data_IF_793167888699
#
_entry.id   IF_793167888699
#
_cell.length_a   1.000
_cell.length_b   1.000
_cell.length_c   1.000
_cell.angle_alpha   90.00
_cell.angle_beta   90.00
_cell.angle_gamma   90.00
#
_symmetry.space_group_name_H-M   'P 1'
#
loop_
_entity.id
_entity.type
_entity.pdbx_description
1 polymer ?
#
# COMPACT_ATOMS: atom_id res chain seq x y z
N UNK A 1 32.03 -10.28 4.54
CA UNK A 1 30.67 -10.27 4.30
C UNK A 1 29.81 -8.77 4.27
N UNK A 2 29.46 -8.61 3.20
CA UNK A 2 28.76 -7.31 2.93
C UNK A 2 27.41 -7.52 3.68
N UNK A 3 26.61 -6.29 4.09
CA UNK A 3 25.69 -5.97 4.50
C UNK A 3 25.14 -5.08 3.79
N UNK A 4 24.71 -5.97 2.47
CA UNK A 4 23.11 -5.10 1.48
C UNK A 4 21.94 -5.07 1.97
N UNK A 5 21.91 -4.13 3.03
CA UNK A 5 20.22 -3.34 3.11
C UNK A 5 20.59 -2.13 2.42
N UNK A 6 20.36 -2.46 1.52
CA UNK A 6 19.41 -1.10 0.57
C UNK A 6 18.87 -0.44 1.41
N UNK A 7 19.13 0.57 1.32
CA UNK A 7 18.70 2.11 2.15
C UNK A 7 17.48 2.36 0.82
N UNK A 8 16.44 1.83 0.74
CA UNK A 8 15.51 2.20 -0.03
C UNK A 8 15.01 3.68 0.29
N UNK A 9 15.97 4.91 -0.17
CA UNK A 9 15.29 6.21 0.29
C UNK A 9 13.66 6.38 0.45
N UNK A 10 13.33 6.09 1.71
CA UNK A 10 12.13 7.13 1.96
C UNK A 10 11.62 7.99 0.91
N UNK A 11 10.15 7.96 0.36
CA UNK A 11 10.38 9.11 -0.63
C UNK A 11 9.55 9.98 0.66
N UNK A 12 10.60 11.57 0.45
CA UNK A 12 10.61 12.63 1.20
C UNK A 12 8.94 12.85 1.78
N UNK A 13 7.81 12.44 1.12
CA UNK A 13 6.28 12.55 1.20
C UNK A 13 5.93 11.60 2.45
N UNK A 14 6.68 10.56 3.18
CA UNK A 14 6.20 10.01 4.22
C UNK A 14 6.89 9.88 5.70
N UNK A 15 7.86 11.27 5.74
CA UNK A 15 8.20 11.52 7.17
C UNK A 15 7.37 13.57 7.21
N UNK A 16 7.13 13.62 5.91
CA UNK A 16 5.83 14.42 6.30
C UNK A 16 4.40 14.47 7.16
N UNK A 17 4.38 13.12 6.73
CA UNK A 17 3.00 12.24 6.84
C UNK A 17 3.18 12.39 8.13
N UNK A 18 4.07 11.99 8.74
CA UNK A 18 4.36 11.33 10.10
C UNK A 18 4.31 12.62 10.89
N UNK A 19 4.63 13.36 10.74
CA UNK A 19 5.14 14.72 11.37
C UNK A 19 3.91 15.50 11.28
N UNK A 20 3.07 15.37 10.29
CA UNK A 20 1.75 16.13 10.26
C UNK A 20 0.76 15.34 11.47
N UNK A 21 0.77 13.92 11.65
CA UNK A 21 0.05 13.14 12.28
C UNK A 21 0.48 13.34 13.39
N UNK A 22 1.49 13.32 13.95
CA UNK A 22 2.14 13.50 15.50
C UNK A 22 1.63 15.15 15.54
N UNK A 23 1.77 16.07 15.05
CA UNK A 23 1.56 17.46 15.56
C UNK A 23 0.08 17.61 15.68
N UNK A 24 -1.00 16.56 14.93
CA UNK A 24 -2.10 16.50 15.20
C UNK A 24 -2.53 15.88 16.24
N UNK A 25 -1.94 14.39 17.10
CA UNK A 25 -2.18 13.42 18.02
C UNK A 25 -1.85 14.42 19.50
N UNK A 26 -1.16 15.55 19.18
CA UNK A 26 -0.89 16.19 20.14
C UNK A 26 -2.14 17.67 20.44
N UNK A 27 -2.92 17.39 20.13
CA UNK A 27 -4.20 18.72 19.85
C UNK A 27 -5.45 18.14 20.54
N UNK A 28 -6.14 18.81 20.91
CA UNK A 28 -7.52 18.51 21.66
C UNK A 28 -8.53 18.33 20.19
N UNK A 29 -9.09 17.20 20.48
CA UNK A 29 -10.01 16.60 19.06
C UNK A 29 -11.09 17.89 18.97
N UNK A 30 -11.07 18.37 17.24
CA UNK A 30 -12.21 19.35 17.59
C UNK A 30 -12.16 20.99 17.68
N UNK A 31 -10.19 20.97 18.14
CA UNK A 31 -9.86 22.51 18.24
C UNK A 31 -9.97 22.40 16.52
N UNK A 32 -9.40 24.07 16.44
CA UNK A 32 -9.48 24.60 15.34
C UNK A 32 -7.74 24.31 14.96
N UNK A 33 -6.86 24.14 15.67
CA UNK A 33 -5.71 23.82 15.67
C UNK A 33 -5.45 22.08 15.25
N UNK A 34 -6.70 21.55 15.45
CA UNK A 34 -6.73 19.92 15.21
C UNK A 34 -7.37 19.82 14.25
N UNK A 35 -8.69 20.45 13.40
CA UNK A 35 -9.16 20.33 12.37
C UNK A 35 -8.32 20.79 11.05
N UNK A 36 -7.42 21.90 11.31
CA UNK A 36 -6.19 22.21 10.56
C UNK A 36 -5.19 20.85 9.63
N UNK A 37 -4.94 20.55 10.88
CA UNK A 37 -3.67 19.35 10.82
C UNK A 37 -4.51 18.13 10.21
N UNK A 38 -5.97 17.83 10.36
CA UNK A 38 -6.83 16.88 10.23
C UNK A 38 -7.27 17.11 8.61
N UNK A 39 -7.54 17.95 8.35
CA UNK A 39 -7.69 18.30 6.98
C UNK A 39 -6.32 18.25 5.86
N UNK A 40 -5.06 18.43 6.46
CA UNK A 40 -3.58 18.60 5.97
C UNK A 40 -3.72 17.10 5.76
N UNK A 41 -3.33 16.37 6.99
CA UNK A 41 -3.65 14.86 6.62
C UNK A 41 -4.47 14.47 5.90
N UNK A 42 -5.52 14.53 5.83
CA UNK A 42 -6.73 13.77 4.99
C UNK A 42 -5.73 14.28 3.27
N UNK A 43 -5.85 15.17 2.96
CA UNK A 43 -5.53 15.59 1.70
C UNK A 43 -3.96 15.12 1.19
N UNK A 44 -3.24 15.05 2.00
CA UNK A 44 -1.72 14.13 1.95
C UNK A 44 -2.13 12.44 1.76
N UNK A 45 -2.80 11.86 2.19
CA UNK A 45 -3.23 10.76 2.27
C UNK A 45 -3.98 10.51 1.11
N UNK A 46 -4.83 11.11 0.58
CA UNK A 46 -4.97 11.09 -0.47
C UNK A 46 -4.61 11.18 -1.81
N UNK A 47 -3.13 12.47 -1.65
CA UNK A 47 -2.28 12.23 -2.70
C UNK A 47 -1.90 10.94 -2.74
N UNK A 48 -1.54 10.43 -1.56
CA UNK A 48 -0.61 9.12 -1.59
C UNK A 48 -1.61 8.12 -2.07
N UNK A 49 -2.63 8.07 -1.77
CA UNK A 49 -3.57 7.00 -2.58
C UNK A 49 -3.94 7.39 -4.65
N UNK A 50 -3.78 8.52 -4.97
CA UNK A 50 -3.95 8.50 -6.14
C UNK A 50 -2.50 8.36 -6.73
N UNK A 51 -1.80 8.71 -6.11
CA UNK A 51 0.01 7.75 -6.56
C UNK A 51 0.01 6.51 -6.98
N UNK A 52 -0.50 5.99 -5.53
CA UNK A 52 -0.60 4.59 -5.47
C UNK A 52 -1.04 3.92 -6.87
N UNK A 53 -2.66 4.74 -7.20
CA UNK A 53 -3.31 4.07 -7.99
C UNK A 53 -3.10 4.46 -9.51
N UNK A 54 -2.55 5.61 -9.77
CA UNK A 54 -1.94 6.03 -10.60
C UNK A 54 -0.59 4.89 -11.00
N UNK A 55 0.28 4.42 -9.91
CA UNK A 55 1.38 3.21 -10.05
C UNK A 55 0.77 1.72 -10.19
N UNK A 56 -0.26 1.50 -10.19
CA UNK A 56 -1.04 0.40 -10.60
C UNK A 56 -1.52 0.62 -11.62
N UNK A 57 -2.30 1.48 -12.15
CA UNK A 57 -2.62 2.12 -13.90
C UNK A 57 -1.57 1.22 -14.57
N UNK A 58 -0.09 2.11 -14.12
CA UNK A 58 1.11 2.33 -15.06
C UNK A 58 1.19 0.70 -15.25
N UNK A 59 1.47 0.24 -13.91
CA UNK A 59 2.25 -1.40 -13.94
C UNK A 59 1.61 -2.43 -14.53
N UNK A 60 0.12 -2.27 -14.05
CA UNK A 60 -1.01 -3.51 -14.90
C UNK A 60 -1.32 -3.65 -16.23
N UNK A 61 -0.73 -1.93 -16.79
CA UNK A 61 -0.62 -1.91 -18.44
C UNK A 61 1.03 -2.42 -19.02
N UNK A 62 1.78 -2.00 -18.27
CA UNK A 62 2.64 -2.58 -18.91
C UNK A 62 2.86 -4.23 -18.31
N UNK A 63 1.94 -4.44 -17.78
CA UNK A 63 2.06 -6.25 -17.30
C UNK A 63 1.29 -6.51 -18.84
N UNK A 64 0.37 -6.51 -18.89
CA UNK A 64 -0.65 -6.59 -19.78
C UNK A 64 0.03 -6.68 -21.57
N UNK A 65 0.42 -5.29 -21.70
CA UNK A 65 1.29 -4.85 -22.91
C UNK A 65 2.40 -5.67 -22.98
N UNK A 66 3.75 -6.30 -22.35
CA UNK A 66 4.79 -6.87 -22.03
C UNK A 66 4.41 -8.39 -22.18
N UNK A 67 3.90 -9.02 -22.00
CA UNK A 67 3.26 -10.40 -21.65
C UNK A 67 2.37 -10.62 -23.32
N UNK A 68 3.76 -11.20 -23.89
CA UNK A 68 3.35 -12.04 -25.17
C UNK A 68 2.37 -13.25 -24.54
N UNK A 69 2.67 -13.38 -23.20
CA UNK A 69 2.02 -14.84 -23.18
C UNK A 69 0.04 -14.38 -22.57
N UNK A 70 -0.65 -15.17 -23.65
CA UNK A 70 -2.24 -15.11 -23.01
C UNK A 70 -2.91 -14.92 -21.61
N UNK A 71 -2.04 -15.73 -20.82
CA UNK A 71 -1.99 -16.06 -19.29
C UNK A 71 -1.55 -15.35 -17.96
N UNK A 72 -2.19 -14.51 -17.78
CA UNK A 72 -1.98 -13.92 -16.28
C UNK A 72 -2.17 -14.78 -15.03
N UNK A 73 -1.19 -15.46 -14.12
CA UNK A 73 -1.66 -15.73 -13.33
C UNK A 73 -1.10 -14.76 -11.66
N UNK A 74 -2.56 -15.24 -10.96
CA UNK A 74 -2.02 -13.87 -9.71
C UNK A 74 -2.59 -15.40 -8.35
N UNK A 75 -1.15 -15.08 -7.79
CA UNK A 75 -1.22 -16.20 -6.66
C UNK A 75 -2.38 -16.08 -5.66
N UNK A 76 -3.17 -17.14 -5.25
CA UNK A 76 -4.41 -17.26 -4.43
C UNK A 76 -3.86 -16.20 -2.94
N UNK A 77 -3.88 -15.22 -3.27
CA UNK A 77 -3.59 -13.84 -1.91
C UNK A 77 -5.03 -14.23 -1.08
N UNK A 78 -4.51 -15.02 -0.35
CA UNK A 78 -5.75 -14.52 1.20
C UNK A 78 -5.81 -13.59 1.92
N UNK A 79 -5.65 -12.50 1.24
CA UNK A 79 -5.41 -10.89 1.52
C UNK A 79 -6.26 -10.56 3.32
N UNK A 80 -7.68 -11.49 3.21
CA UNK A 80 -8.27 -11.48 4.90
C UNK A 80 -7.17 -12.13 5.80
N UNK A 81 -6.41 -13.31 5.72
CA UNK A 81 -5.22 -13.86 6.41
C UNK A 81 -4.79 -13.10 6.90
N UNK A 82 -3.80 -12.37 5.62
CA UNK A 82 -2.39 -11.65 5.75
C UNK A 82 -3.03 -10.44 6.87
N UNK A 83 -4.30 -9.86 6.64
CA UNK A 83 -4.48 -8.79 7.45
C UNK A 83 -4.93 -9.06 8.58
N UNK A 84 -4.96 -10.63 9.08
CA UNK A 84 -4.89 -11.09 10.57
C UNK A 84 -4.05 -10.35 11.47
N UNK A 85 -4.25 -10.50 12.69
CA UNK A 85 -3.01 -10.57 13.45
C UNK A 85 -2.84 -12.22 13.87
N UNK A 86 -1.25 -12.38 13.39
CA UNK A 86 -0.69 -13.66 13.93
C UNK A 86 -1.05 -14.12 15.46
N UNK A 87 -1.38 -15.33 15.74
CA UNK A 87 -1.11 -15.43 17.67
C UNK A 87 0.34 -15.28 17.97
N UNK A 88 0.51 -15.18 19.14
CA UNK A 88 1.61 -14.93 19.65
C UNK A 88 2.53 -16.09 19.70
N UNK A 89 3.85 -15.84 19.16
CA UNK A 89 4.83 -17.35 19.42
C UNK A 89 5.84 -17.19 21.08
N UNK A 90 6.30 -17.79 21.27
CA UNK A 90 7.10 -17.48 22.81
C UNK A 90 8.49 -16.91 22.59
N UNK A 91 8.73 -15.95 21.20
CA UNK A 91 10.04 -15.73 20.91
C UNK A 91 9.11 -14.11 20.66
N UNK A 92 9.41 -12.84 21.64
CA UNK A 92 9.31 -11.18 21.73
C UNK A 92 9.87 -10.96 20.01
N UNK A 93 10.79 -11.54 19.46
CA UNK A 93 11.45 -10.98 18.49
C UNK A 93 10.86 -11.59 16.85
N UNK A 94 10.08 -12.70 16.87
CA UNK A 94 9.26 -13.52 15.38
C UNK A 94 7.66 -12.52 15.96
N UNK A 95 7.07 -12.51 17.08
CA UNK A 95 5.71 -11.58 17.62
C UNK A 95 5.95 -9.84 17.02
N UNK A 96 7.18 -9.49 16.59
CA UNK A 96 7.81 -7.77 16.51
C UNK A 96 7.85 -7.75 15.00
N UNK A 97 8.45 -9.13 14.59
CA UNK A 97 8.42 -9.22 13.07
C UNK A 97 6.62 -9.57 12.11
N UNK A 98 6.20 -10.46 13.04
CA UNK A 98 4.95 -10.48 12.77
C UNK A 98 4.39 -9.52 12.69
N UNK A 99 4.22 -8.77 13.51
CA UNK A 99 3.18 -7.46 13.28
C UNK A 99 3.62 -6.42 12.51
N UNK A 100 4.69 -6.36 12.07
CA UNK A 100 4.94 -5.29 11.03
C UNK A 100 4.84 -5.79 9.34
N UNK A 101 5.10 -7.14 9.01
CA UNK A 101 5.41 -7.76 8.15
C UNK A 101 4.19 -7.51 6.95
N UNK A 102 2.69 -7.45 7.75
CA UNK A 102 1.37 -7.39 6.65
C UNK A 102 0.77 -5.90 6.81
N UNK A 103 1.58 -4.98 7.52
CA UNK A 103 1.22 -3.76 8.05
C UNK A 103 0.93 -3.13 6.64
N UNK A 104 1.78 -2.96 5.63
CA UNK A 104 1.76 -2.18 4.10
C UNK A 104 0.34 -2.16 3.63
N UNK A 105 0.12 -4.19 3.65
CA UNK A 105 -1.48 -4.83 2.83
C UNK A 105 -2.65 -4.73 3.71
N UNK A 106 -2.49 -4.39 4.96
CA UNK A 106 -3.34 -4.28 5.83
C UNK A 106 -4.55 -3.01 5.48
N UNK A 107 -5.45 -3.37 5.13
CA UNK A 107 -6.58 -2.14 5.48
C UNK A 107 -6.72 -1.07 3.86
N UNK A 108 -5.92 -1.93 2.78
CA UNK A 108 -5.44 -0.87 1.72
C UNK A 108 -6.65 -1.24 0.35
N UNK A 109 -7.16 -2.20 0.47
CA UNK A 109 -7.96 -2.92 -0.38
C UNK A 109 -6.68 -2.92 -1.98
N UNK A 110 -5.72 -2.41 -1.58
CA UNK A 110 -4.89 -2.04 -2.62
C UNK A 110 -4.37 -3.08 -3.88
N UNK A 111 -4.33 -4.84 -3.19
CA UNK A 111 -3.77 -5.74 -4.32
C UNK A 111 -5.21 -6.21 -5.23
N UNK A 112 -6.60 -6.01 -4.29
CA UNK A 112 -7.94 -6.26 -5.31
C UNK A 112 -8.09 -5.70 -6.02
N UNK A 113 -8.04 -4.05 -5.82
CA UNK A 113 -7.72 -3.29 -6.77
C UNK A 113 -6.82 -3.56 -8.14
N UNK A 114 -5.31 -3.44 -7.69
CA UNK A 114 -4.38 -4.34 -8.89
C UNK A 114 -4.91 -5.20 -9.47
N UNK A 115 -5.62 -6.46 -9.20
CA UNK A 115 -5.93 -7.72 -9.83
C UNK A 115 -7.36 -7.40 -10.68
N UNK A 116 -8.06 -6.15 -10.20
CA UNK A 116 -9.12 -5.62 -10.96
C UNK A 116 -8.52 -5.04 -12.38
N UNK A 117 -7.39 -4.11 -11.76
CA UNK A 117 -6.76 -3.65 -12.93
C UNK A 117 -6.14 -4.33 -14.13
N UNK A 118 -5.61 -5.60 -13.60
CA UNK A 118 -5.26 -6.57 -14.46
C UNK A 118 -6.29 -7.16 -15.31
N UNK A 119 -7.16 -7.61 -14.17
CA UNK A 119 -8.45 -8.32 -15.05
C UNK A 119 -9.03 -7.53 -16.86
N UNK A 120 -9.40 -6.10 -16.12
CA UNK A 120 -10.49 -5.06 -16.88
C UNK A 120 -8.84 -4.82 -17.98
N UNK A 121 -7.88 -4.91 -18.23
CA UNK A 121 -7.31 -4.41 -19.14
C UNK A 121 -6.52 -5.80 -20.05
N UNK A 122 -6.92 -6.73 -19.27
CA UNK A 122 -6.60 -8.05 -20.21
C UNK A 122 -8.06 -8.16 -21.32
N UNK A 123 -8.77 -8.02 -20.73
CA UNK A 123 -9.90 -8.04 -21.43
C UNK A 123 -9.90 -7.20 -22.64
N UNK A 124 -9.55 -6.23 -22.11
CA UNK A 124 -10.17 -5.02 -23.48
C UNK A 124 -8.76 -5.59 -24.66
N UNK A 125 -7.60 -5.68 -24.32
CA UNK A 125 -6.74 -6.44 -25.12
C UNK A 125 -7.54 -7.51 -25.91
N UNK A 126 -8.09 -8.54 -25.85
CA UNK A 126 -8.83 -9.46 -26.33
C UNK A 126 -9.70 -8.87 -26.72
N UNK A 127 -10.72 -8.06 -27.02
CA UNK A 127 -11.51 -7.48 -27.77
C UNK A 127 -11.25 -6.47 -28.25
N UNK A 128 -9.85 -6.02 -28.66
CA UNK A 128 -9.36 -5.09 -29.74
C UNK A 128 -8.95 -6.00 -30.62
N UNK A 129 -8.61 -7.47 -30.98
CA UNK A 129 -8.26 -8.62 -31.01
C UNK A 129 -9.46 -8.78 -32.57
#
# INVERSE_FOLDING_TARGET
MHPHRKQESRPLWKDTIREVQSKRDHCKKGSNRWNKYHQKLCKMKEKCANQLRDFQHKISKQIVENTKVNTIIVGDLNAKEMARKKEPTKSPKQNKANKTLNHPIQNTGSLGRFVEFLTYKAQKRVKEC
#
